data_IF_520450007441
#
_entry.id   IF_520450007441
#
_cell.length_a   1.000
_cell.length_b   1.000
_cell.length_c   1.000
_cell.angle_alpha   90.00
_cell.angle_beta   90.00
_cell.angle_gamma   90.00
#
_symmetry.space_group_name_H-M   'P 1'
#
loop_
_entity.id
_entity.type
_entity.pdbx_description
1 polymer ?
#
# COMPACT_ATOMS: atom_id res chain seq x y z
N UNK A 1 7.76 -12.67 -66.10
CA UNK A 1 7.64 -13.01 -65.32
C UNK A 1 8.17 -14.27 -64.43
N UNK A 2 7.96 -13.40 -63.52
CA UNK A 2 9.52 -14.12 -61.91
C UNK A 2 8.46 -15.37 -61.43
N UNK A 3 8.58 -16.56 -61.19
CA UNK A 3 7.76 -17.47 -61.13
C UNK A 3 8.93 -17.84 -59.61
N UNK A 4 7.79 -17.22 -58.55
CA UNK A 4 8.38 -17.51 -57.23
C UNK A 4 8.18 -19.26 -56.91
N UNK A 5 9.34 -19.43 -56.34
CA UNK A 5 9.77 -20.97 -56.22
C UNK A 5 8.79 -21.50 -55.34
N UNK A 6 7.89 -22.61 -55.25
CA UNK A 6 7.15 -23.07 -54.58
C UNK A 6 8.05 -23.62 -53.32
N UNK A 7 7.23 -23.83 -52.31
CA UNK A 7 7.91 -24.30 -51.11
C UNK A 7 8.21 -25.92 -51.10
N UNK A 8 8.98 -26.30 -50.51
CA UNK A 8 9.93 -27.31 -51.03
C UNK A 8 8.49 -28.06 -49.61
N UNK A 9 7.85 -29.50 -50.15
CA UNK A 9 7.34 -30.51 -49.53
C UNK A 9 7.84 -31.07 -48.36
N UNK A 10 8.31 -30.53 -47.18
CA UNK A 10 9.04 -31.09 -46.06
C UNK A 10 7.97 -32.47 -45.23
N UNK A 11 9.04 -33.23 -45.07
CA UNK A 11 8.11 -34.64 -44.40
C UNK A 11 7.44 -33.64 -43.15
N UNK A 12 6.65 -34.33 -42.20
CA UNK A 12 6.27 -34.01 -40.70
C UNK A 12 7.55 -34.06 -40.02
N UNK A 13 7.67 -32.78 -39.00
CA UNK A 13 8.99 -32.74 -38.27
C UNK A 13 8.48 -33.43 -36.74
N UNK A 14 9.74 -33.97 -36.38
CA UNK A 14 9.39 -34.52 -34.90
C UNK A 14 8.79 -33.26 -33.90
N UNK A 15 8.04 -33.25 -33.39
CA UNK A 15 7.57 -32.78 -31.98
C UNK A 15 8.32 -33.14 -30.42
N UNK A 16 9.43 -33.01 -30.28
CA UNK A 16 10.01 -33.25 -28.91
C UNK A 16 9.67 -32.49 -27.96
N UNK A 17 8.64 -31.19 -28.24
CA UNK A 17 8.03 -30.36 -26.58
C UNK A 17 7.15 -31.72 -26.69
N UNK A 18 6.03 -32.16 -26.86
CA UNK A 18 4.93 -32.72 -27.23
C UNK A 18 5.73 -34.49 -25.94
N UNK A 19 6.52 -35.23 -26.34
CA UNK A 19 7.34 -35.79 -25.56
C UNK A 19 7.05 -36.23 -24.09
N UNK A 20 7.12 -37.40 -23.56
CA UNK A 20 6.48 -38.01 -22.08
C UNK A 20 7.95 -37.62 -21.57
N UNK A 21 7.83 -36.93 -19.98
CA UNK A 21 9.23 -36.86 -19.22
C UNK A 21 9.17 -37.55 -17.76
N UNK A 22 9.75 -38.23 -17.90
CA UNK A 22 9.89 -39.29 -16.65
C UNK A 22 10.83 -38.81 -15.42
N UNK A 23 11.39 -37.27 -15.05
CA UNK A 23 12.10 -36.93 -14.18
C UNK A 23 11.34 -36.61 -13.19
N UNK A 24 9.55 -36.55 -13.23
CA UNK A 24 8.67 -36.08 -12.31
C UNK A 24 9.10 -34.48 -11.88
N UNK A 25 9.47 -33.85 -12.52
CA UNK A 25 9.30 -32.67 -11.53
C UNK A 25 8.86 -31.22 -12.76
N UNK A 26 7.82 -30.98 -12.22
CA UNK A 26 6.87 -29.97 -13.33
C UNK A 26 7.49 -28.20 -13.39
N UNK A 27 7.27 -27.04 -14.00
CA UNK A 27 8.21 -26.47 -14.31
C UNK A 27 7.16 -25.21 -13.93
N UNK A 28 7.90 -24.42 -12.99
CA UNK A 28 6.89 -23.92 -12.35
C UNK A 28 6.36 -22.14 -13.59
N UNK A 29 7.41 -22.12 -14.34
CA UNK A 29 7.61 -20.67 -15.54
C UNK A 29 8.29 -21.58 -16.53
N UNK A 30 7.62 -21.58 -17.61
CA UNK A 30 8.77 -21.76 -18.78
C UNK A 30 7.76 -21.11 -19.74
N UNK A 31 8.88 -20.30 -21.05
CA UNK A 31 8.47 -19.20 -22.07
C UNK A 31 9.04 -18.33 -22.67
N UNK A 32 9.12 -17.08 -23.22
CA UNK A 32 9.88 -16.04 -23.77
C UNK A 32 10.07 -15.24 -22.92
N UNK A 33 11.12 -14.49 -22.86
CA UNK A 33 11.39 -12.92 -22.13
C UNK A 33 12.56 -12.30 -22.97
N UNK A 34 11.65 -10.68 -22.74
CA UNK A 34 12.34 -9.59 -23.38
C UNK A 34 12.14 -9.52 -24.97
N UNK A 35 11.36 -9.60 -25.57
CA UNK A 35 10.55 -9.60 -26.56
C UNK A 35 10.25 -8.59 -26.66
N UNK A 36 10.78 -7.87 -27.39
CA UNK A 36 10.00 -6.12 -27.99
C UNK A 36 8.64 -5.97 -28.55
N UNK A 37 7.42 -5.23 -28.17
CA UNK A 37 6.29 -5.56 -29.02
C UNK A 37 5.67 -3.92 -28.25
N UNK A 38 4.94 -3.52 -29.86
CA UNK A 38 4.21 -2.01 -29.52
C UNK A 38 2.81 -2.65 -28.90
N UNK A 39 2.52 -1.39 -28.03
CA UNK A 39 1.45 -1.69 -26.88
C UNK A 39 0.81 -0.31 -26.97
N UNK A 40 -0.57 -0.32 -26.80
CA UNK A 40 -0.79 1.12 -25.88
C UNK A 40 -1.47 1.59 -24.61
N UNK A 41 -1.11 2.75 -24.09
CA UNK A 41 -1.27 2.50 -22.58
C UNK A 41 -2.47 3.92 -22.83
N UNK A 42 -3.28 3.46 -21.47
CA UNK A 42 -4.07 4.80 -21.47
C UNK A 42 -3.71 5.56 -20.89
N UNK A 43 -3.72 7.02 -21.16
CA UNK A 43 -2.96 8.16 -20.74
C UNK A 43 -4.31 9.38 -20.27
N UNK A 44 -4.37 9.98 -19.29
CA UNK A 44 -5.60 10.36 -18.12
C UNK A 44 -5.71 11.52 -19.12
N UNK A 45 -4.76 12.54 -19.56
CA UNK A 45 -4.93 13.28 -20.10
C UNK A 45 -5.03 13.61 -21.71
N UNK A 46 -4.09 12.57 -22.38
CA UNK A 46 -3.90 12.60 -23.91
C UNK A 46 -4.95 11.35 -24.30
N UNK A 47 -5.73 10.73 -23.82
CA UNK A 47 -6.23 9.38 -24.24
C UNK A 47 -5.32 8.23 -23.74
N UNK A 48 -4.98 8.30 -24.89
CA UNK A 48 -4.00 7.05 -25.43
C UNK A 48 -2.33 7.48 -25.33
N UNK A 49 -1.35 6.58 -24.97
CA UNK A 49 0.26 6.82 -25.60
C UNK A 49 0.26 5.38 -26.34
N UNK A 50 1.39 5.67 -27.25
CA UNK A 50 1.21 4.74 -27.93
C UNK A 50 2.99 4.17 -27.27
N UNK A 51 3.49 3.34 -26.99
CA UNK A 51 4.79 2.95 -26.47
C UNK A 51 5.22 1.20 -26.80
N UNK A 52 6.40 1.04 -26.74
CA UNK A 52 7.08 -0.07 -27.09
C UNK A 52 7.02 -1.02 -25.55
N UNK A 53 7.21 -2.43 -25.50
CA UNK A 53 7.00 -2.92 -24.31
C UNK A 53 7.89 -3.93 -24.38
N UNK A 54 9.05 -4.36 -23.23
CA UNK A 54 9.18 -5.15 -23.43
C UNK A 54 8.72 -6.45 -22.27
N UNK A 55 8.00 -7.77 -23.73
CA UNK A 55 7.31 -8.64 -23.13
C UNK A 55 7.67 -9.88 -22.47
N UNK A 56 7.31 -10.12 -21.54
CA UNK A 56 7.54 -11.61 -21.26
C UNK A 56 6.50 -12.26 -20.72
N UNK A 57 6.25 -13.55 -21.53
CA UNK A 57 4.90 -14.54 -21.44
C UNK A 57 5.36 -16.18 -20.61
N UNK A 58 5.10 -16.53 -19.73
CA UNK A 58 5.22 -17.95 -19.00
C UNK A 58 4.10 -18.33 -18.95
N UNK A 59 4.45 -19.95 -18.60
CA UNK A 59 3.58 -21.01 -18.43
C UNK A 59 3.77 -21.91 -17.28
N UNK A 60 3.22 -22.67 -16.50
CA UNK A 60 3.60 -23.82 -15.76
C UNK A 60 3.55 -25.02 -16.60
N UNK A 61 4.27 -25.76 -16.58
CA UNK A 61 4.41 -27.02 -17.52
C UNK A 61 4.42 -28.54 -16.46
N UNK A 62 3.73 -29.27 -16.77
CA UNK A 62 3.50 -30.14 -16.11
C UNK A 62 4.26 -31.39 -16.52
N UNK A 63 4.93 -32.02 -15.17
CA UNK A 63 5.94 -32.66 -15.05
C UNK A 63 5.77 -34.24 -16.19
N UNK A 64 4.58 -34.43 -17.06
CA UNK A 64 4.38 -35.06 -17.72
C UNK A 64 5.01 -35.01 -19.14
N UNK A 65 5.22 -33.17 -19.34
CA UNK A 65 5.70 -32.87 -20.55
C UNK A 65 7.34 -32.66 -20.32
N UNK A 66 7.67 -32.72 -21.64
CA UNK A 66 9.32 -32.50 -22.17
C UNK A 66 9.30 -30.92 -22.21
N UNK A 67 8.45 -30.20 -22.78
CA UNK A 67 8.44 -29.11 -23.38
C UNK A 67 7.41 -28.60 -23.34
N UNK A 68 7.63 -26.88 -23.61
CA UNK A 68 6.40 -26.28 -24.09
C UNK A 68 6.67 -25.62 -25.64
N UNK A 69 6.02 -25.34 -25.86
CA UNK A 69 5.61 -25.08 -27.93
C UNK A 69 5.98 -23.29 -28.24
N UNK A 70 7.11 -22.85 -27.99
CA UNK A 70 7.80 -21.28 -27.49
C UNK A 70 7.03 -20.45 -28.99
N UNK A 71 7.48 -21.15 -29.95
CA UNK A 71 6.10 -20.25 -30.99
C UNK A 71 5.11 -19.61 -31.06
N UNK A 72 3.83 -20.69 -30.32
CA UNK A 72 2.55 -20.32 -29.91
C UNK A 72 2.70 -18.87 -29.38
N UNK A 73 3.64 -18.78 -28.16
CA UNK A 73 3.59 -17.46 -27.69
C UNK A 73 3.49 -16.09 -28.54
N UNK A 74 4.70 -16.02 -29.82
CA UNK A 74 4.46 -15.05 -30.41
C UNK A 74 3.42 -14.91 -31.02
N UNK A 75 2.83 -16.24 -31.70
CA UNK A 75 1.74 -16.06 -32.49
C UNK A 75 0.58 -15.43 -32.14
N UNK A 76 0.50 -15.77 -30.74
CA UNK A 76 -0.90 -15.41 -29.68
C UNK A 76 -0.74 -13.90 -29.73
N UNK A 77 0.37 -13.18 -29.22
CA UNK A 77 0.82 -12.07 -29.52
C UNK A 77 0.47 -11.04 -30.85
N UNK A 78 0.85 -11.99 -31.75
CA UNK A 78 0.49 -11.52 -33.13
C UNK A 78 -1.01 -11.44 -33.73
N UNK A 79 -1.90 -12.17 -33.41
CA UNK A 79 -2.98 -12.39 -33.62
C UNK A 79 -4.01 -11.50 -32.82
N UNK A 80 -3.28 -10.74 -31.66
CA UNK A 80 -3.55 -9.71 -30.42
C UNK A 80 -3.06 -8.15 -31.33
N UNK A 81 -2.02 -8.42 -32.45
CA UNK A 81 -1.81 -7.00 -32.40
C UNK A 81 -2.55 -5.27 -32.45
N UNK A 82 -2.38 -4.51 -31.75
CA UNK A 82 -3.03 -3.03 -32.03
C UNK A 82 -4.31 -3.52 -31.13
N UNK A 83 -4.55 -4.31 -29.86
CA UNK A 83 -5.65 -4.64 -29.01
C UNK A 83 -5.18 -4.52 -27.72
N UNK A 84 -3.76 -4.86 -27.54
CA UNK A 84 -2.35 -4.98 -26.36
C UNK A 84 -2.75 -3.57 -25.12
N UNK A 85 -4.30 -4.03 -24.42
CA UNK A 85 -4.77 -3.14 -23.77
C UNK A 85 -4.33 -3.89 -22.25
N UNK A 86 -5.05 -2.61 -21.23
CA UNK A 86 -5.45 -3.72 -19.72
C UNK A 86 -6.80 -4.65 -19.90
N UNK A 87 -7.64 -4.16 -20.60
CA UNK A 87 -8.76 -4.46 -20.37
C UNK A 87 -8.66 -6.40 -21.31
N UNK A 88 -8.01 -5.91 -22.60
CA UNK A 88 -7.28 -6.95 -23.20
C UNK A 88 -6.99 -8.42 -22.61
N UNK A 89 -6.11 -8.09 -21.19
CA UNK A 89 -5.24 -8.84 -20.33
C UNK A 89 -5.86 -10.11 -20.04
N UNK A 90 -6.92 -9.83 -19.74
CA UNK A 90 -7.38 -11.53 -19.50
C UNK A 90 -7.85 -12.28 -20.26
N UNK A 91 -8.21 -11.94 -21.61
CA UNK A 91 -8.48 -12.65 -22.64
C UNK A 91 -7.09 -13.20 -22.97
N UNK A 92 -6.61 -12.43 -23.34
CA UNK A 92 -4.55 -13.08 -23.71
C UNK A 92 -4.26 -13.99 -23.03
N UNK A 93 -4.19 -14.46 -21.48
CA UNK A 93 -4.31 -15.03 -20.36
C UNK A 93 -4.89 -16.40 -20.67
N UNK A 94 -6.13 -15.96 -21.19
CA UNK A 94 -6.88 -17.19 -21.37
C UNK A 94 -6.53 -18.33 -23.03
N UNK A 95 -6.23 -17.18 -23.73
CA UNK A 95 -5.61 -17.54 -25.31
C UNK A 95 -4.62 -18.84 -24.86
N UNK A 96 -3.26 -18.43 -23.94
CA UNK A 96 -2.63 -18.72 -23.75
C UNK A 96 -2.45 -19.97 -23.21
N UNK A 97 -3.26 -20.06 -22.21
CA UNK A 97 -3.97 -21.07 -21.09
C UNK A 97 -4.02 -22.08 -22.40
N UNK A 98 -5.20 -21.70 -23.17
CA UNK A 98 -5.80 -22.99 -24.38
C UNK A 98 -4.79 -23.36 -25.54
N UNK A 99 -3.90 -21.79 -25.77
CA UNK A 99 -3.06 -22.97 -26.56
C UNK A 99 -1.96 -23.47 -26.39
N UNK A 100 -1.63 -23.74 -24.84
CA UNK A 100 -0.30 -24.17 -24.46
C UNK A 100 -0.77 -25.24 -23.40
N UNK A 101 -1.69 -25.99 -23.79
CA UNK A 101 -2.83 -26.62 -22.42
C UNK A 101 -2.01 -26.50 -21.01
N UNK A 102 -1.83 -25.16 -20.34
CA UNK A 102 -1.70 -24.65 -19.08
C UNK A 102 -2.50 -24.64 -18.19
N UNK A 103 -2.33 -25.23 -16.56
CA UNK A 103 -3.61 -24.59 -15.73
C UNK A 103 -2.98 -23.24 -15.42
N UNK A 104 -2.08 -22.63 -15.97
CA UNK A 104 -1.52 -21.28 -15.28
C UNK A 104 -0.69 -20.56 -16.46
N UNK A 105 -1.18 -19.22 -16.87
CA UNK A 105 -0.43 -17.96 -17.75
C UNK A 105 -0.25 -17.22 -16.94
N UNK A 106 1.24 -16.24 -17.75
CA UNK A 106 1.95 -15.30 -16.58
C UNK A 106 2.29 -14.21 -17.98
N UNK A 107 1.94 -12.97 -17.93
CA UNK A 107 2.13 -11.87 -18.73
C UNK A 107 3.01 -10.63 -18.15
N UNK A 108 3.91 -10.27 -18.33
CA UNK A 108 4.66 -9.39 -17.78
C UNK A 108 4.95 -8.07 -19.05
N UNK A 109 4.66 -6.55 -18.85
CA UNK A 109 4.49 -5.63 -20.16
C UNK A 109 5.73 -4.49 -19.25
N UNK A 110 6.68 -4.30 -19.77
CA UNK A 110 7.61 -3.36 -19.20
C UNK A 110 7.93 -2.18 -20.03
N UNK A 111 7.13 -1.02 -19.57
CA UNK A 111 7.50 0.02 -20.79
C UNK A 111 7.38 1.43 -20.25
N UNK A 112 8.62 2.46 -21.17
CA UNK A 112 8.14 3.96 -20.79
C UNK A 112 7.12 4.37 -20.59
N UNK A 113 6.94 5.48 -19.83
CA UNK A 113 5.68 6.20 -19.88
C UNK A 113 5.73 7.40 -19.31
N UNK A 114 5.16 8.26 -20.83
CA UNK A 114 5.53 9.68 -20.32
C UNK A 114 4.57 10.73 -19.77
N UNK A 115 4.63 11.83 -18.58
CA UNK A 115 3.64 12.55 -18.36
C UNK A 115 4.30 13.64 -18.98
N UNK A 116 3.53 15.21 -19.11
CA UNK A 116 4.00 16.40 -19.23
C UNK A 116 3.43 17.12 -18.37
N UNK A 117 4.88 17.31 -17.78
CA UNK A 117 4.79 18.08 -16.36
C UNK A 117 5.12 19.80 -16.42
N UNK A 118 4.77 20.95 -16.22
CA UNK A 118 4.84 22.16 -15.99
C UNK A 118 6.40 22.23 -15.04
N UNK A 119 7.10 23.34 -14.96
CA UNK A 119 7.98 23.27 -13.97
C UNK A 119 7.13 24.53 -13.09
N UNK A 120 7.86 24.73 -11.65
CA UNK A 120 6.82 24.99 -10.87
C UNK A 120 7.19 26.60 -10.80
N UNK A 121 7.88 27.35 -11.04
CA UNK A 121 7.90 29.11 -11.30
C UNK A 121 7.47 29.29 -12.48
N UNK A 122 8.46 28.63 -13.91
CA UNK A 122 8.70 29.29 -15.28
C UNK A 122 7.40 28.87 -15.98
N UNK A 123 7.33 27.88 -15.37
CA UNK A 123 5.86 26.48 -16.06
C UNK A 123 6.06 26.13 -17.37
N UNK A 124 7.67 26.16 -17.69
CA UNK A 124 7.82 25.60 -19.10
C UNK A 124 7.55 23.98 -19.04
N UNK A 125 7.27 23.32 -19.98
CA UNK A 125 6.82 22.25 -20.44
C UNK A 125 8.14 21.39 -21.03
N UNK A 126 7.91 19.98 -20.12
CA UNK A 126 8.65 19.20 -20.63
C UNK A 126 7.81 18.14 -20.42
N UNK A 127 8.59 16.82 -20.98
CA UNK A 127 7.96 15.16 -20.99
C UNK A 127 8.94 14.27 -20.29
N UNK A 128 8.22 13.73 -18.86
CA UNK A 128 9.00 13.53 -18.14
C UNK A 128 9.02 11.70 -18.30
N UNK A 129 9.95 10.74 -18.13
CA UNK A 129 9.44 9.63 -18.23
C UNK A 129 9.42 9.01 -16.89
N UNK A 130 8.75 7.90 -16.91
CA UNK A 130 8.50 7.08 -15.73
C UNK A 130 8.40 5.43 -16.53
N UNK A 131 9.20 4.43 -15.91
CA UNK A 131 9.21 3.08 -15.90
C UNK A 131 7.32 2.73 -15.45
N UNK A 132 7.02 2.01 -15.96
CA UNK A 132 6.13 1.20 -15.86
C UNK A 132 6.07 -0.29 -16.17
N UNK A 133 5.10 -1.30 -15.43
CA UNK A 133 4.86 -2.35 -15.72
C UNK A 133 3.83 -2.76 -15.62
N UNK A 134 3.15 -3.47 -16.04
CA UNK A 134 1.72 -4.15 -16.13
C UNK A 134 2.23 -5.95 -15.88
N UNK A 135 1.87 -6.15 -14.72
CA UNK A 135 1.88 -7.96 -14.59
C UNK A 135 0.81 -8.34 -14.09
N UNK A 136 0.50 -9.86 -15.24
CA UNK A 136 -0.54 -10.25 -15.10
C UNK A 136 -0.34 -11.88 -14.49
N UNK A 137 -1.13 -12.70 -13.84
CA UNK A 137 -1.15 -13.86 -13.73
C UNK A 137 -2.59 -14.48 -13.67
N UNK A 138 -3.00 -15.57 -14.25
CA UNK A 138 -4.11 -16.59 -14.46
C UNK A 138 -4.03 -17.63 -13.89
N UNK A 139 -4.69 -18.46 -13.13
CA UNK A 139 -4.90 -19.93 -12.76
C UNK A 139 -6.11 -20.30 -12.42
N UNK A 140 -7.08 -20.78 -13.65
CA UNK A 140 -8.30 -21.12 -13.61
C UNK A 140 -8.88 -19.80 -13.79
N UNK A 141 -9.53 -19.84 -13.30
CA UNK A 141 -11.12 -18.26 -13.06
C UNK A 141 -10.05 -17.19 -12.43
N UNK A 142 -9.38 -17.36 -11.52
CA UNK A 142 -8.35 -16.42 -10.76
C UNK A 142 -7.61 -15.22 -11.65
N UNK A 143 -7.57 -14.25 -11.42
CA UNK A 143 -6.74 -13.31 -12.01
C UNK A 143 -6.06 -12.72 -11.29
N UNK A 144 -4.91 -12.50 -10.75
CA UNK A 144 -3.84 -11.59 -10.51
C UNK A 144 -3.64 -10.50 -11.44
N UNK A 145 -3.74 -9.15 -10.74
CA UNK A 145 -3.04 -8.01 -11.61
C UNK A 145 -2.09 -7.12 -10.83
N UNK A 146 -1.33 -6.96 -11.36
CA UNK A 146 -0.13 -5.57 -10.67
C UNK A 146 0.19 -4.50 -12.02
N UNK A 147 -0.16 -3.16 -11.00
CA UNK A 147 0.47 -2.22 -11.80
C UNK A 147 1.98 -2.29 -10.56
N UNK A 148 3.03 -2.23 -12.24
CA UNK A 148 4.07 -1.51 -11.65
C UNK A 148 4.63 -0.16 -11.88
N UNK A 149 5.22 0.98 -11.29
CA UNK A 149 5.24 2.15 -11.58
C UNK A 149 7.16 2.79 -10.79
N UNK A 150 7.67 2.92 -11.23
CA UNK A 150 9.19 3.70 -10.55
C UNK A 150 9.04 4.87 -11.10
N UNK A 151 9.11 5.58 -9.85
CA UNK A 151 8.90 7.03 -10.19
C UNK A 151 10.18 7.35 -9.56
N UNK A 152 11.46 8.41 -10.53
CA UNK A 152 12.40 9.09 -10.13
C UNK A 152 12.04 9.62 -8.54
N UNK A 153 12.57 10.18 -8.01
CA UNK A 153 12.46 11.88 -7.18
C UNK A 153 13.82 12.45 -6.53
N UNK A 154 13.43 13.35 -6.10
CA UNK A 154 14.90 14.09 -5.09
C UNK A 154 15.01 13.51 -3.87
N UNK A 155 15.64 13.05 -3.35
CA UNK A 155 15.72 13.02 -1.64
C UNK A 155 16.79 14.06 -1.63
N UNK A 156 16.41 14.26 0.54
CA UNK A 156 17.57 15.46 0.55
C UNK A 156 17.43 14.96 2.00
N UNK A 157 18.70 14.40 2.84
CA UNK A 157 18.84 13.68 3.98
C UNK A 157 18.54 15.29 5.17
N UNK A 158 17.83 14.31 6.32
CA UNK A 158 17.90 15.18 7.27
C UNK A 158 18.49 15.50 8.42
N UNK A 159 19.36 14.15 8.43
CA UNK A 159 20.69 13.96 8.91
C UNK A 159 21.95 15.24 8.56
N UNK A 160 22.02 14.90 7.95
CA UNK A 160 23.17 16.18 6.96
C UNK A 160 22.99 17.59 6.87
N UNK A 161 21.72 17.83 6.48
CA UNK A 161 20.95 19.42 7.00
C UNK A 161 21.04 19.59 8.35
N UNK A 162 20.89 18.77 9.31
CA UNK A 162 20.52 19.05 10.90
C UNK A 162 22.53 19.35 11.46
N UNK A 163 23.29 18.81 10.79
CA UNK A 163 24.73 18.82 11.34
C UNK A 163 25.59 19.24 10.63
N UNK A 164 25.25 19.73 9.55
CA UNK A 164 26.26 20.68 8.45
C UNK A 164 25.88 22.18 9.03
N UNK A 165 27.12 23.19 9.19
CA UNK A 165 26.60 24.34 9.20
C UNK A 165 26.39 25.37 7.90
N UNK A 166 26.56 24.73 6.65
CA UNK A 166 25.46 25.18 5.06
C UNK A 166 25.64 23.83 4.44
N UNK A 167 24.43 23.66 3.78
CA UNK A 167 24.27 22.76 2.76
C UNK A 167 23.40 21.42 3.37
N UNK A 168 22.86 20.51 2.52
CA UNK A 168 22.79 19.09 2.94
C UNK A 168 23.12 18.06 1.68
N UNK A 169 23.67 17.06 2.02
CA UNK A 169 23.57 15.89 0.62
C UNK A 169 22.37 16.18 0.26
N UNK A 170 22.31 15.34 -1.13
CA UNK A 170 20.65 14.85 -1.67
C UNK A 170 21.16 14.39 -2.85
N UNK A 171 20.09 13.40 -3.19
CA UNK A 171 20.65 12.22 -4.57
C UNK A 171 19.44 11.92 -4.93
N UNK A 172 18.97 11.33 -6.01
CA UNK A 172 18.22 10.85 -6.55
C UNK A 172 17.77 9.10 -5.88
N UNK A 173 16.48 9.20 -5.93
CA UNK A 173 15.78 8.05 -5.25
C UNK A 173 14.75 7.53 -6.26
N UNK A 174 14.83 6.28 -6.66
CA UNK A 174 14.06 5.72 -7.82
C UNK A 174 12.91 4.63 -6.16
N UNK A 175 11.87 5.38 -6.42
CA UNK A 175 10.69 4.72 -5.41
C UNK A 175 9.79 3.93 -6.65
N UNK A 176 9.98 1.98 -5.94
CA UNK A 176 9.12 1.39 -7.08
C UNK A 176 7.55 1.47 -6.11
N UNK A 177 7.20 0.84 -7.00
CA UNK A 177 5.05 0.98 -6.07
C UNK A 177 4.67 -0.28 -7.16
N UNK A 178 4.27 -1.20 -6.30
CA UNK A 178 3.25 -1.95 -7.19
C UNK A 178 2.04 -2.05 -6.25
N UNK A 179 0.99 -2.05 -7.29
CA UNK A 179 -0.22 -1.44 -6.97
C UNK A 179 -0.88 -3.05 -7.29
N UNK A 180 -1.97 -3.67 -6.16
CA UNK A 180 -3.15 -4.33 -7.07
C UNK A 180 -4.20 -3.72 -6.16
N UNK A 181 -5.14 -3.84 -6.99
CA UNK A 181 -6.82 -3.07 -6.87
C UNK A 181 -7.85 -3.96 -7.44
N UNK A 182 -8.96 -3.68 -7.13
CA UNK A 182 -10.40 -3.94 -7.28
C UNK A 182 -10.89 -3.21 -8.71
N UNK A 183 -10.60 -1.97 -8.52
CA UNK A 183 -10.52 -0.80 -9.42
C UNK A 183 -9.57 -0.52 -10.51
N UNK A 184 -10.05 0.47 -11.14
CA UNK A 184 -9.11 1.30 -12.00
C UNK A 184 -8.08 2.00 -11.29
N UNK A 185 -6.98 2.07 -11.06
CA UNK A 185 -5.84 2.86 -11.14
C UNK A 185 -5.05 4.09 -12.28
N UNK A 186 -5.10 5.03 -12.56
CA UNK A 186 -3.95 5.45 -13.28
C UNK A 186 -2.73 5.67 -12.52
N UNK A 187 -2.00 5.81 -13.42
CA UNK A 187 -0.12 5.46 -13.50
C UNK A 187 0.08 6.97 -13.05
N UNK A 188 -0.59 7.92 -13.22
CA UNK A 188 -0.64 9.87 -13.16
C UNK A 188 -1.19 9.67 -11.25
N UNK A 189 -2.14 8.96 -11.06
CA UNK A 189 -2.11 9.24 -9.15
C UNK A 189 -1.17 8.61 -8.92
N UNK A 190 -0.60 7.20 -9.07
CA UNK A 190 0.76 6.52 -8.26
C UNK A 190 1.94 7.89 -8.52
N UNK A 191 2.07 8.27 -9.45
CA UNK A 191 3.14 9.22 -9.47
C UNK A 191 3.11 10.53 -8.91
N UNK A 192 1.66 11.31 -8.63
CA UNK A 192 1.27 12.03 -8.37
C UNK A 192 1.45 12.05 -6.90
N UNK A 193 1.20 10.78 -6.08
CA UNK A 193 0.96 10.27 -4.97
C UNK A 193 2.34 10.36 -4.11
N UNK A 194 3.39 9.82 -5.32
CA UNK A 194 4.82 9.53 -4.73
C UNK A 194 5.68 10.65 -4.91
N UNK A 195 4.98 11.30 -5.94
CA UNK A 195 6.16 12.59 -5.78
C UNK A 195 5.75 13.87 -4.71
N UNK A 196 4.37 13.89 -4.24
CA UNK A 196 4.19 14.96 -3.15
C UNK A 196 5.00 13.91 -1.89
N UNK A 197 4.98 13.06 -2.01
CA UNK A 197 5.45 12.53 -0.67
C UNK A 197 7.46 12.30 -0.48
N UNK A 198 8.04 12.96 -1.66
CA UNK A 198 9.21 12.78 -1.71
C UNK A 198 9.64 14.51 -1.53
N UNK A 199 11.27 14.28 -0.96
CA UNK A 199 11.41 16.27 -0.94
C UNK A 199 11.28 17.19 -1.68
N UNK A 200 11.60 16.75 -3.21
CA UNK A 200 11.07 17.32 -4.36
C UNK A 200 10.84 16.20 -5.09
N UNK A 201 9.60 16.59 -6.44
CA UNK A 201 9.67 15.93 -7.89
C UNK A 201 10.91 16.41 -8.62
N UNK A 202 10.89 15.61 -9.70
CA UNK A 202 11.99 16.21 -10.27
C UNK A 202 11.15 16.44 -11.90
N UNK A 203 11.96 17.24 -12.63
CA UNK A 203 11.47 18.26 -14.19
C UNK A 203 12.78 17.52 -14.98
N UNK A 204 12.57 17.58 -15.81
CA UNK A 204 13.33 17.06 -17.57
C UNK A 204 13.81 18.41 -17.49
N UNK A 205 13.10 19.37 -18.05
CA UNK A 205 13.91 21.15 -18.61
C UNK A 205 13.03 22.08 -16.70
N UNK A 206 14.27 22.49 -16.86
CA UNK A 206 13.84 23.66 -14.88
C UNK A 206 14.57 24.55 -15.78
N UNK A 207 14.03 26.03 -15.29
CA UNK A 207 14.73 27.39 -15.55
C UNK A 207 15.73 27.79 -14.34
N UNK A 208 16.72 29.13 -14.27
CA UNK A 208 17.15 28.95 -13.17
C UNK A 208 16.36 29.54 -11.96
N UNK A 209 15.23 30.45 -12.15
CA UNK A 209 14.02 30.57 -10.81
C UNK A 209 13.79 28.94 -10.76
N UNK A 210 13.20 28.15 -11.47
CA UNK A 210 12.84 26.38 -10.80
C UNK A 210 13.66 26.41 -10.36
N UNK A 211 14.88 25.81 -10.63
CA UNK A 211 16.17 25.57 -10.03
C UNK A 211 16.25 26.23 -8.49
N UNK A 212 16.21 27.14 -8.91
CA UNK A 212 16.16 27.82 -7.12
C UNK A 212 15.15 27.40 -6.52
N UNK A 213 14.26 27.19 -6.77
CA UNK A 213 13.02 26.45 -6.08
C UNK A 213 12.70 25.21 -5.55
N UNK A 214 13.29 24.66 -7.02
CA UNK A 214 13.32 22.93 -6.39
C UNK A 214 14.37 22.78 -5.43
N UNK A 215 15.69 23.52 -5.29
CA UNK A 215 16.79 23.28 -4.43
C UNK A 215 16.31 23.72 -2.82
N UNK A 216 15.66 24.74 -2.88
CA UNK A 216 15.12 25.34 -1.79
C UNK A 216 13.64 24.55 -1.07
N UNK A 217 12.72 23.53 -1.98
CA UNK A 217 11.77 22.86 -1.46
C UNK A 217 12.46 21.61 -1.08
N UNK A 218 13.34 21.16 -1.78
CA UNK A 218 14.20 19.90 -1.36
C UNK A 218 14.66 20.06 0.08
N UNK A 219 15.23 21.37 0.23
CA UNK A 219 16.58 21.81 1.28
C UNK A 219 15.34 22.46 2.55
N UNK A 220 13.86 22.34 2.25
CA UNK A 220 12.81 22.45 3.93
C UNK A 220 12.45 21.22 4.12
N UNK A 221 12.20 20.61 2.99
CA UNK A 221 11.52 19.15 3.38
C UNK A 221 12.34 17.67 2.87
N UNK A 222 13.01 17.69 3.91
CA UNK A 222 13.79 16.77 4.27
C UNK A 222 13.54 15.14 5.00
N UNK A 223 13.42 14.41 3.98
CA UNK A 223 13.55 13.02 3.88
C UNK A 223 14.26 11.90 4.56
N UNK A 224 14.61 11.19 5.07
CA UNK A 224 14.90 9.72 5.42
C UNK A 224 14.23 9.34 3.94
N UNK A 225 14.83 7.70 3.96
CA UNK A 225 13.93 6.86 3.19
C UNK A 225 12.88 5.88 3.87
N UNK A 226 13.18 5.94 5.01
CA UNK A 226 11.92 5.01 5.84
C UNK A 226 10.80 6.15 5.99
N UNK A 227 10.72 7.56 5.89
CA UNK A 227 9.77 9.15 5.67
C UNK A 227 9.25 8.42 4.43
N UNK A 228 10.00 8.52 3.25
CA UNK A 228 9.44 8.08 1.76
C UNK A 228 8.15 7.32 1.51
N UNK A 229 9.12 5.99 2.21
CA UNK A 229 8.01 4.30 2.12
C UNK A 229 6.81 4.83 2.93
N UNK A 230 7.06 5.03 4.15
CA UNK A 230 5.79 5.18 5.04
C UNK A 230 4.63 6.31 4.26
N UNK A 231 5.36 7.49 4.07
CA UNK A 231 4.33 8.33 3.42
C UNK A 231 3.84 7.97 2.43
N UNK A 232 4.51 7.43 0.73
CA UNK A 232 4.18 6.96 -0.01
C UNK A 232 2.93 5.75 0.17
N UNK A 233 3.03 4.89 0.85
CA UNK A 233 1.78 4.05 1.46
C UNK A 233 0.78 4.78 1.98
N UNK A 234 0.88 5.80 2.84
CA UNK A 234 -0.04 6.01 3.56
C UNK A 234 -1.07 7.30 2.30
N UNK A 235 -0.30 7.59 1.13
CA UNK A 235 -1.31 8.18 0.20
C UNK A 235 -1.74 7.35 -0.66
N UNK A 236 -0.90 6.12 -0.77
CA UNK A 236 -1.29 5.27 -2.02
C UNK A 236 -2.38 4.83 -1.48
N UNK A 237 -2.72 4.40 -0.11
CA UNK A 237 -3.62 3.48 -0.03
C UNK A 237 -5.21 4.26 0.32
N UNK A 238 -5.35 5.52 0.31
CA UNK A 238 -6.21 6.40 -0.31
C UNK A 238 -6.92 6.11 -1.69
N UNK A 239 -6.01 5.75 -1.96
CA UNK A 239 -6.66 5.20 -3.70
C UNK A 239 -7.70 4.44 -3.61
N UNK A 240 -8.93 4.75 -4.43
CA UNK A 240 -10.12 4.36 -4.29
C UNK A 240 -9.53 2.61 -5.22
N UNK A 241 -10.51 2.12 -4.61
CA UNK A 241 -9.96 0.38 -4.33
C UNK A 241 -8.49 -0.34 -4.40
N UNK A 242 -7.64 -0.04 -4.20
CA UNK A 242 -6.46 -0.11 -3.60
C UNK A 242 -6.51 -1.34 -2.83
N UNK A 243 -6.16 -2.98 -2.69
CA UNK A 243 -6.36 -3.48 -2.02
C UNK A 243 -4.36 -4.08 -1.46
N UNK A 244 -3.71 -4.17 -1.79
CA UNK A 244 -2.47 -4.41 -1.40
C UNK A 244 -1.41 -3.52 -2.26
N UNK A 245 -0.37 -3.18 -1.65
CA UNK A 245 0.88 -1.96 -2.34
C UNK A 245 2.36 -2.80 -1.57
N UNK A 246 3.22 -3.08 -2.41
CA UNK A 246 4.35 -3.13 -1.81
C UNK A 246 5.31 -1.79 -3.08
N UNK A 247 5.96 -1.23 -2.13
CA UNK A 247 6.47 0.11 -1.69
C UNK A 247 8.37 0.11 -1.80
N UNK A 248 9.28 -0.06 -2.54
CA UNK A 248 10.20 0.56 -2.06
C UNK A 248 11.06 1.63 -2.47
N UNK A 249 12.07 2.29 -2.06
CA UNK A 249 12.80 3.43 -2.15
C UNK A 249 14.17 2.96 -1.98
N UNK A 250 14.97 3.40 -3.59
CA UNK A 250 16.43 2.94 -3.36
C UNK A 250 16.94 4.37 -3.71
N UNK A 251 17.56 4.94 -2.60
CA UNK A 251 17.98 6.13 -2.26
C UNK A 251 19.86 6.06 -3.06
N UNK A 252 20.09 6.67 -3.98
CA UNK A 252 21.46 6.44 -4.60
C UNK A 252 22.37 6.89 -4.06
N UNK A 253 23.00 6.82 -3.08
CA UNK A 253 23.36 7.68 -1.73
C UNK A 253 24.87 8.59 -2.87
N UNK A 254 24.61 9.85 -3.03
CA UNK A 254 25.86 10.59 -3.01
C UNK A 254 27.06 10.67 -2.27
N UNK A 255 27.32 10.25 -0.96
CA UNK A 255 28.48 10.30 -0.59
C UNK A 255 28.91 8.78 -0.23
N UNK A 256 28.19 8.15 -0.60
CA UNK A 256 28.73 6.58 -0.49
C UNK A 256 28.16 5.71 -2.22
N UNK A 257 28.95 4.81 -1.80
CA UNK A 257 29.41 3.82 -3.05
C UNK A 257 27.97 3.03 -2.95
N UNK A 258 27.13 2.77 -2.03
CA UNK A 258 25.95 1.77 -2.12
C UNK A 258 24.84 2.46 -1.72
N UNK A 259 23.21 1.98 -1.87
CA UNK A 259 22.36 2.95 -1.76
C UNK A 259 21.62 2.78 -0.33
N UNK A 260 21.31 3.16 0.28
CA UNK A 260 20.09 2.87 1.23
C UNK A 260 19.11 2.61 0.90
N UNK A 261 18.03 1.52 1.51
CA UNK A 261 16.71 1.10 0.98
C UNK A 261 15.82 0.90 1.77
N UNK A 262 14.53 1.23 1.69
CA UNK A 262 13.36 1.01 2.44
C UNK A 262 13.01 0.51 1.85
N UNK A 263 11.74 -0.88 2.38
CA UNK A 263 10.54 -1.12 1.73
C UNK A 263 9.40 -1.64 2.55
N UNK A 264 7.78 -1.31 2.19
CA UNK A 264 6.84 -1.54 2.87
C UNK A 264 5.92 -2.53 2.20
N UNK A 265 5.70 -3.82 2.48
CA UNK A 265 4.54 -4.08 1.81
C UNK A 265 3.17 -3.96 2.92
N UNK A 266 1.72 -4.15 2.03
CA UNK A 266 0.72 -3.50 3.20
C UNK A 266 -0.51 -3.93 2.31
N UNK A 267 -1.51 -4.15 2.83
CA UNK A 267 -2.60 -4.84 2.22
C UNK A 267 -3.59 -4.25 3.37
N UNK A 268 -5.41 -4.28 2.51
CA UNK A 268 -6.54 -3.91 3.51
C UNK A 268 -6.39 -5.28 4.45
N UNK A 269 -5.73 -6.34 4.47
CA UNK A 269 -5.53 -7.04 5.88
C UNK A 269 -5.02 -6.53 6.69
N UNK A 270 -3.94 -6.01 6.72
CA UNK A 270 -2.87 -5.93 7.79
C UNK A 270 -3.53 -4.14 8.45
N UNK A 271 -4.66 -3.44 7.77
CA UNK A 271 -4.98 -2.24 8.54
C UNK A 271 -6.32 -3.08 9.32
N UNK A 272 -6.92 -4.34 8.94
CA UNK A 272 -8.30 -5.09 9.77
C UNK A 272 -7.08 -5.55 10.88
N UNK A 273 -6.31 -6.08 10.63
CA UNK A 273 -5.50 -7.02 11.92
C UNK A 273 -4.98 -5.87 12.89
N UNK A 274 -4.44 -4.88 12.04
CA UNK A 274 -4.01 -3.71 12.91
C UNK A 274 -4.79 -2.76 13.72
N UNK A 275 -6.55 -3.12 13.13
CA UNK A 275 -7.51 -2.60 14.21
C UNK A 275 -8.31 -3.07 14.84
N UNK A 276 -7.75 -5.00 14.52
CA UNK A 276 -8.00 -5.66 15.49
C UNK A 276 -7.38 -5.94 16.44
N UNK A 277 -5.73 -5.64 16.52
CA UNK A 277 -4.56 -5.80 17.17
C UNK A 277 -5.12 -4.10 18.14
N UNK A 278 -5.04 -3.34 17.56
CA UNK A 278 -5.49 -1.85 18.39
C UNK A 278 -7.04 -1.64 18.93
N UNK A 279 -7.76 -2.63 18.46
CA UNK A 279 -9.12 -2.98 18.90
C UNK A 279 -8.80 -2.49 20.65
N UNK A 280 -9.30 -1.16 20.93
CA UNK A 280 -9.11 -1.15 22.16
C UNK A 280 -10.17 -1.62 22.87
N UNK A 281 -9.59 -2.67 24.04
CA UNK A 281 -10.00 -3.17 24.88
C UNK A 281 -11.52 -2.81 25.87
N UNK A 282 -11.25 -1.66 25.98
CA UNK A 282 -12.10 -0.57 26.12
C UNK A 282 -12.81 0.17 25.27
N UNK A 283 -14.59 0.50 24.81
CA UNK A 283 -14.77 1.38 24.03
C UNK A 283 -14.38 2.96 23.97
N UNK A 284 -14.33 3.67 23.51
CA UNK A 284 -14.09 5.02 23.28
C UNK A 284 -14.58 6.04 24.63
N UNK A 285 -13.98 6.70 25.29
CA UNK A 285 -14.31 7.89 25.90
C UNK A 285 -15.56 8.25 25.82
N UNK A 286 -16.58 8.91 26.27
CA UNK A 286 -17.39 9.33 25.98
C UNK A 286 -16.99 11.20 26.56
N UNK A 287 -17.12 12.01 25.18
CA UNK A 287 -16.97 13.25 24.67
C UNK A 287 -16.95 14.12 26.30
N UNK A 288 -16.63 15.18 26.30
CA UNK A 288 -16.40 16.33 27.12
C UNK A 288 -17.34 16.60 28.07
N UNK A 289 -17.65 16.84 29.40
CA UNK A 289 -18.67 17.72 29.89
C UNK A 289 -19.79 16.67 31.10
N UNK A 290 -19.53 15.48 31.58
CA UNK A 290 -20.18 14.65 31.99
C UNK A 290 -19.69 14.48 33.40
N UNK A 291 -20.26 15.13 34.54
CA UNK A 291 -19.70 14.60 35.92
C UNK A 291 -20.07 13.22 36.27
N UNK A 292 -18.96 12.55 36.79
CA UNK A 292 -19.35 11.47 37.12
C UNK A 292 -20.78 10.55 37.32
N UNK A 293 -21.09 11.13 38.00
CA UNK A 293 -22.76 11.17 37.97
C UNK A 293 -23.57 10.69 36.95
N UNK A 294 -23.76 12.02 35.86
CA UNK A 294 -24.33 11.63 34.89
C UNK A 294 -23.44 10.80 34.26
N UNK A 295 -22.31 10.67 33.74
CA UNK A 295 -21.51 9.41 33.69
C UNK A 295 -22.01 8.01 33.37
N UNK A 296 -22.22 7.58 35.20
CA UNK A 296 -22.52 6.68 35.55
C UNK A 296 -23.91 6.33 35.32
N UNK A 297 -25.07 7.35 35.63
CA UNK A 297 -26.31 7.40 34.91
C UNK A 297 -26.44 6.75 33.20
N UNK A 298 -25.41 7.64 32.78
CA UNK A 298 -25.38 6.93 31.05
C UNK A 298 -24.79 5.58 31.23
N UNK A 299 -24.10 4.94 31.86
CA UNK A 299 -23.58 3.51 31.66
C UNK A 299 -24.55 2.89 32.71
N UNK A 300 -25.06 3.23 33.53
CA UNK A 300 -26.49 1.98 33.72
C UNK A 300 -27.42 2.32 32.98
N UNK A 301 -27.98 3.03 31.77
CA UNK A 301 -29.03 3.40 31.32
C UNK A 301 -28.73 2.93 29.90
N UNK A 302 -27.96 2.73 29.25
CA UNK A 302 -27.14 2.03 28.33
C UNK A 302 -27.33 0.91 28.28
N UNK A 303 -27.22 -0.18 30.02
CA UNK A 303 -27.28 -1.67 30.09
C UNK A 303 -28.62 -1.71 30.31
N UNK A 304 -29.65 -0.94 30.37
CA UNK A 304 -30.73 -0.95 30.58
C UNK A 304 -31.18 -1.55 32.50
N UNK A 305 -30.56 -0.78 33.01
CA UNK A 305 -30.64 -1.27 34.56
C UNK A 305 -31.13 -0.13 35.19
N UNK A 306 -32.17 -0.56 36.00
CA UNK A 306 -32.60 0.85 36.98
C UNK A 306 -32.10 1.02 37.88
N UNK A 307 -31.78 1.94 38.83
CA UNK A 307 -30.98 2.48 40.06
C UNK A 307 -31.12 1.39 40.80
N UNK A 308 -32.79 0.35 41.11
CA UNK A 308 -32.40 -0.52 42.20
C UNK A 308 -31.85 -2.03 42.08
N UNK A 309 -31.97 -2.13 40.63
CA UNK A 309 -31.29 -3.35 40.05
C UNK A 309 -29.69 -2.88 39.76
N UNK A 310 -29.18 -1.92 39.62
CA UNK A 310 -27.86 -1.93 39.79
C UNK A 310 -27.32 -2.12 41.57
N UNK A 311 -28.28 -1.39 42.19
CA UNK A 311 -27.68 -1.16 44.17
C UNK A 311 -28.12 -2.51 44.31
N UNK A 312 -28.62 -3.70 44.40
CA UNK A 312 -29.03 -4.95 44.45
C UNK A 312 -27.70 -5.89 44.04
N UNK A 313 -27.27 -5.47 42.76
CA UNK A 313 -26.17 -6.43 42.51
C UNK A 313 -24.39 -5.82 42.89
N UNK A 314 -24.38 -4.48 42.88
CA UNK A 314 -23.39 -4.36 44.42
C UNK A 314 -23.61 -4.24 45.57
N UNK A 315 -24.87 -4.57 46.05
CA UNK A 315 -25.24 -4.72 47.53
C UNK A 315 -25.28 -3.20 48.13
N UNK A 316 -25.63 -2.20 47.39
CA UNK A 316 -26.01 -0.72 48.28
C UNK A 316 -27.57 -1.03 48.00
N UNK A 317 -27.86 0.48 48.90
CA UNK A 317 -29.06 0.90 48.35
C UNK A 317 -29.41 1.72 47.44
N UNK A 318 -31.00 1.87 46.59
CA UNK A 318 -31.05 2.86 45.09
C UNK A 318 -30.87 4.15 45.90
N UNK A 319 -30.87 4.61 46.96
CA UNK A 319 -30.67 5.90 47.19
C UNK A 319 -28.97 6.38 47.43
N UNK A 320 -28.49 5.73 47.23
CA UNK A 320 -26.73 6.07 46.96
C UNK A 320 -26.36 5.63 45.90
N UNK A 321 -27.29 4.68 45.05
CA UNK A 321 -27.26 4.52 43.33
C UNK A 321 -27.28 6.14 42.77
N UNK A 322 -28.79 6.83 43.56
CA UNK A 322 -29.56 7.85 42.90
C UNK A 322 -28.66 9.24 43.23
N UNK A 323 -27.96 9.49 44.80
CA UNK A 323 -26.93 10.37 44.98
C UNK A 323 -25.86 10.34 44.55
N UNK A 324 -25.11 8.83 44.11
CA UNK A 324 -24.01 9.01 43.09
C UNK A 324 -24.14 9.30 41.79
N UNK A 325 -25.36 9.11 41.32
CA UNK A 325 -26.00 9.78 40.07
C UNK A 325 -26.28 11.19 40.14
N UNK A 326 -26.13 11.84 40.89
CA UNK A 326 -26.61 13.27 41.39
C UNK A 326 -25.18 14.08 42.01
N UNK A 327 -23.96 13.33 41.79
CA UNK A 327 -22.89 13.89 42.35
C UNK A 327 -22.89 14.44 43.48
N UNK A 328 -23.99 14.09 44.52
CA UNK A 328 -24.22 14.37 45.91
C UNK A 328 -23.41 13.46 47.27
N UNK A 329 -22.33 12.77 46.85
CA UNK A 329 -21.33 11.84 47.72
C UNK A 329 -20.84 11.09 47.14
N UNK A 330 -19.07 11.05 47.52
CA UNK A 330 -18.12 10.10 47.21
C UNK A 330 -18.73 8.89 47.45
N UNK A 331 -18.37 7.78 47.02
CA UNK A 331 -18.25 6.34 46.94
C UNK A 331 -17.29 5.90 47.36
N UNK A 332 -16.96 5.10 48.15
CA UNK A 332 -15.68 3.99 48.73
C UNK A 332 -15.03 3.65 47.54
N UNK A 333 -13.75 3.34 47.59
CA UNK A 333 -13.38 2.69 46.20
C UNK A 333 -13.92 1.53 46.30
N UNK A 334 -13.98 0.48 47.15
CA UNK A 334 -14.41 -0.47 47.12
C UNK A 334 -15.85 -0.84 46.58
N UNK A 335 -16.82 0.01 46.95
CA UNK A 335 -17.91 0.49 46.36
C UNK A 335 -17.82 0.99 44.88
N UNK A 336 -16.77 1.95 44.01
CA UNK A 336 -16.08 1.77 43.13
C UNK A 336 -15.66 0.60 42.13
N UNK A 337 -15.18 -0.16 42.91
CA UNK A 337 -14.69 -1.36 41.92
C UNK A 337 -15.74 -2.32 41.58
N UNK A 338 -16.36 -2.38 43.04
CA UNK A 338 -18.10 -3.54 42.60
C UNK A 338 -18.64 -2.71 41.66
N UNK A 339 -18.95 -1.63 41.39
CA UNK A 339 -19.76 -0.53 40.38
C UNK A 339 -19.01 -1.09 38.76
N UNK A 340 -17.34 -0.88 39.28
CA UNK A 340 -17.00 -1.48 37.68
C UNK A 340 -16.66 -2.64 37.18
N UNK A 341 -16.78 -3.41 38.41
CA UNK A 341 -17.45 -5.06 37.52
C UNK A 341 -18.63 -5.35 37.42
N UNK A 342 -19.98 -4.76 38.08
CA UNK A 342 -20.92 -5.04 38.03
C UNK A 342 -21.44 -4.53 36.41
N UNK A 343 -20.79 -3.60 36.20
CA UNK A 343 -20.76 -2.52 35.05
C UNK A 343 -20.00 -3.07 33.77
N UNK A 344 -19.25 -4.04 33.90
CA UNK A 344 -18.73 -4.35 33.30
C UNK A 344 -17.51 -3.19 33.13
N UNK A 345 -17.18 -2.63 33.54
CA UNK A 345 -15.80 -1.27 33.28
C UNK A 345 -14.91 -1.30 33.99
N UNK A 346 -13.40 -1.14 33.63
CA UNK A 346 -12.09 -0.64 33.88
C UNK A 346 -12.35 -0.10 35.04
N UNK A 347 -11.95 -0.92 35.83
CA UNK A 347 -11.40 -0.17 37.39
C UNK A 347 -11.00 1.13 37.52
N UNK A 348 -10.04 0.85 36.79
CA UNK A 348 -9.32 2.06 37.09
C UNK A 348 -9.61 3.61 36.42
N UNK A 349 -11.01 3.10 35.36
CA UNK A 349 -11.67 3.86 34.42
C UNK A 349 -12.47 5.09 35.52
N UNK A 350 -12.86 4.29 36.30
CA UNK A 350 -14.17 4.77 36.83
C UNK A 350 -13.49 5.19 38.18
N UNK A 351 -12.60 5.01 38.95
CA UNK A 351 -11.83 5.43 40.12
C UNK A 351 -11.22 6.84 39.58
N UNK A 352 -10.74 6.80 38.45
CA UNK A 352 -9.82 8.28 38.46
C UNK A 352 -11.13 8.78 37.58
N UNK A 353 -12.24 8.28 37.23
CA UNK A 353 -13.62 9.54 36.96
C UNK A 353 -14.37 9.65 38.35
N UNK A 354 -14.10 8.96 39.37
CA UNK A 354 -14.40 9.61 40.78
C UNK A 354 -13.64 10.57 40.95
N UNK A 355 -12.61 10.32 40.50
CA UNK A 355 -11.41 11.47 41.15
C UNK A 355 -10.21 11.01 42.18
N UNK A 356 -10.20 9.55 41.97
CA UNK A 356 -9.69 8.82 43.16
C UNK A 356 -8.33 7.93 42.44
N UNK A 357 -7.05 7.99 42.52
CA UNK A 357 -6.08 7.86 42.14
C UNK A 357 -5.51 6.15 42.74
N UNK A 358 -5.70 5.00 41.87
CA UNK A 358 -5.54 3.99 42.53
C UNK A 358 -3.77 3.73 42.82
N UNK A 359 -3.32 3.24 43.38
CA UNK A 359 -2.01 2.50 44.34
C UNK A 359 -0.79 2.12 42.89
N UNK A 360 -1.65 1.31 42.04
CA UNK A 360 -1.26 0.82 41.00
C UNK A 360 -1.06 2.57 39.94
N UNK A 361 -1.94 3.21 39.42
CA UNK A 361 -1.92 4.40 38.61
C UNK A 361 -0.73 5.30 39.39
N UNK A 362 -1.04 5.60 41.04
CA UNK A 362 0.21 6.61 41.53
C UNK A 362 1.37 5.98 41.30
N UNK A 363 2.03 4.45 41.12
CA UNK A 363 2.77 3.98 40.37
C UNK A 363 3.66 4.19 39.46
N UNK A 364 2.63 4.32 38.51
CA UNK A 364 2.56 4.23 37.20
C UNK A 364 3.31 5.38 36.47
N UNK A 365 2.28 6.62 37.43
CA UNK A 365 2.30 8.05 37.37
C UNK A 365 3.97 8.48 38.02
N UNK A 366 4.02 7.68 39.33
CA UNK A 366 5.73 8.29 39.57
C UNK A 366 6.88 7.48 38.89
N UNK A 367 6.78 6.40 37.93
CA UNK A 367 7.73 6.07 36.61
C UNK A 367 7.70 6.73 35.71
N UNK A 368 6.59 7.13 34.69
CA UNK A 368 6.29 8.26 33.89
C UNK A 368 5.77 9.21 34.11
N UNK A 369 5.96 10.75 34.43
CA UNK A 369 4.96 11.63 35.14
C UNK A 369 4.68 12.16 33.51
N UNK A 370 5.33 12.05 32.88
CA UNK A 370 5.75 13.00 31.53
C UNK A 370 4.74 12.37 31.01
N UNK A 371 5.28 11.12 30.47
CA UNK A 371 3.79 10.37 29.37
C UNK A 371 2.05 10.22 30.28
N UNK A 372 2.46 10.34 31.46
CA UNK A 372 0.64 10.53 32.10
C UNK A 372 0.42 11.85 31.92
N UNK A 373 0.96 12.39 32.41
CA UNK A 373 0.77 14.19 31.73
C UNK A 373 0.45 14.48 30.42
N UNK A 374 0.98 13.87 29.82
CA UNK A 374 0.43 13.55 27.90
C UNK A 374 -0.78 12.56 27.67
N UNK A 375 -1.20 11.61 28.37
CA UNK A 375 -2.39 11.41 27.98
C UNK A 375 -3.24 11.78 28.86
N UNK A 376 -3.18 12.39 30.40
CA UNK A 376 -4.11 12.91 31.06
C UNK A 376 -4.89 14.30 30.26
N UNK A 377 -3.84 15.04 29.27
CA UNK A 377 -4.29 16.25 28.57
C UNK A 377 -4.60 16.13 27.19
N UNK A 378 -4.69 14.65 26.74
CA UNK A 378 -5.84 14.38 25.58
C UNK A 378 -6.68 13.47 25.93
#
# INVERSE_FOLDING_TARGET
MSTSPQPPHLPELPDHASELDDRALAIDKVGIKGLSYPIDVLDKHNQVQHTVASVNLYVGLPHQFKGTHMSRFVEILNARRGEMTIRNMPEILAEIQRRLAADDAHIELSFPYFISKRAPVSGVESLMEYRCAFRASKRGPNLDFVLAVQVPVKSLCPCSKAISAYGAHNQRSLVDVEVRSTGFVWIEDVVEAVEKCASAPLFALLKREDEKYITELAYDNPKFVEDLVRDTVLALRKLPGVTSLKVSADNQESIHNHSAYGEIAWSVQDDANAREAHRPLVPPAPTEGRTFGSWLRTQREARRLRQQDLAEQIGITASHVSRAESNEKNLSEDTLLRLAEALGLESDAVLVRAGILSDRLKEAISRDPEGFLSWASA
#
